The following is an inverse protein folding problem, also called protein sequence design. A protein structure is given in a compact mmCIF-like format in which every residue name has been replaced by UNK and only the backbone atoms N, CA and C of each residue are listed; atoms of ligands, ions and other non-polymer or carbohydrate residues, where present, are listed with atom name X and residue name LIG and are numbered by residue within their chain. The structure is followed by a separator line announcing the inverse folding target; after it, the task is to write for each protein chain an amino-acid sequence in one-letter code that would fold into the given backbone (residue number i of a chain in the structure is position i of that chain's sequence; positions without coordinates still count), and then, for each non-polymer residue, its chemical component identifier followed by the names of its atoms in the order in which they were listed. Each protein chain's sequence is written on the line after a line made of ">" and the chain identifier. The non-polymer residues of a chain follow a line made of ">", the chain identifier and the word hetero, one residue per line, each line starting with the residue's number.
data_IF_582483277782
#
_entry.id   IF_582483277782
#
_cell.length_a   1.000
_cell.length_b   1.000
_cell.length_c   1.000
_cell.angle_alpha   90.00
_cell.angle_beta   90.00
_cell.angle_gamma   90.00
#
_symmetry.space_group_name_H-M   'P 1'
#
loop_
_entity.id
_entity.type
_entity.pdbx_description
1 polymer ?
#
# COMPACT_ATOMS: atom_id res chain seq x y z
N UNK A 1 -33.65 -49.37 37.25
CA UNK A 1 -33.65 -48.33 35.85
C UNK A 1 -33.12 -47.21 36.20
N UNK A 2 -33.23 -46.65 37.38
CA UNK A 2 -32.24 -44.87 37.75
C UNK A 2 -31.08 -45.02 37.48
N UNK A 3 -30.21 -45.39 37.90
CA UNK A 3 -28.84 -45.90 37.87
C UNK A 3 -28.07 -45.54 36.59
N UNK A 4 -28.99 -46.37 35.84
CA UNK A 4 -28.37 -46.84 34.34
C UNK A 4 -28.60 -45.51 33.18
N UNK A 5 -29.72 -44.61 33.54
CA UNK A 5 -30.10 -43.22 32.96
C UNK A 5 -29.21 -42.15 33.96
N UNK A 6 -28.93 -42.07 34.84
CA UNK A 6 -28.12 -41.17 35.40
C UNK A 6 -26.27 -41.61 34.75
N UNK A 7 -26.19 -43.17 34.46
CA UNK A 7 -24.40 -42.86 34.20
C UNK A 7 -24.38 -42.47 32.73
N UNK A 8 -25.78 -42.39 31.58
CA UNK A 8 -26.12 -42.33 30.54
C UNK A 8 -25.70 -40.24 30.63
N UNK A 9 -26.72 -40.03 31.20
CA UNK A 9 -26.48 -38.10 31.43
C UNK A 9 -25.32 -37.99 31.62
N UNK A 10 -24.45 -38.37 32.87
CA UNK A 10 -23.11 -37.98 32.89
C UNK A 10 -22.35 -38.24 31.84
N UNK A 11 -22.31 -39.57 30.71
CA UNK A 11 -21.51 -39.71 29.92
C UNK A 11 -21.99 -38.84 28.42
N UNK A 12 -23.33 -38.29 28.64
CA UNK A 12 -23.53 -37.29 27.29
C UNK A 12 -22.86 -35.70 27.89
N UNK A 13 -22.99 -35.41 29.67
CA UNK A 13 -22.24 -34.01 29.98
C UNK A 13 -20.72 -33.70 29.76
N UNK A 14 -20.19 -35.51 29.76
CA UNK A 14 -18.45 -34.97 29.32
C UNK A 14 -17.95 -35.29 28.17
N UNK A 15 -19.00 -35.87 27.09
CA UNK A 15 -19.22 -35.40 25.87
C UNK A 15 -19.34 -34.01 24.96
N UNK A 16 -20.36 -33.55 25.71
CA UNK A 16 -20.62 -32.21 25.35
C UNK A 16 -19.62 -30.82 26.15
N UNK A 17 -18.99 -30.87 27.07
CA UNK A 17 -18.06 -30.49 27.64
C UNK A 17 -16.64 -30.70 26.60
N UNK A 18 -16.44 -31.75 26.55
CA UNK A 18 -14.84 -32.01 25.57
C UNK A 18 -15.44 -32.05 23.90
N UNK A 19 -16.59 -31.64 23.24
CA UNK A 19 -17.22 -31.21 22.03
C UNK A 19 -16.89 -29.78 22.31
N UNK A 20 -17.43 -28.92 23.78
CA UNK A 20 -17.21 -27.65 23.38
C UNK A 20 -15.92 -26.67 23.56
N UNK A 21 -15.20 -27.52 24.61
CA UNK A 21 -13.82 -27.50 24.38
C UNK A 21 -13.04 -27.84 23.43
N UNK A 22 -13.16 -28.33 22.44
CA UNK A 22 -12.52 -28.36 21.34
C UNK A 22 -12.89 -27.32 20.12
N UNK A 23 -14.30 -27.29 20.10
CA UNK A 23 -15.11 -26.25 19.57
C UNK A 23 -13.92 -24.75 19.69
N UNK A 24 -14.16 -24.54 20.94
CA UNK A 24 -13.20 -23.18 21.66
C UNK A 24 -11.50 -23.28 21.11
N UNK A 25 -11.36 -24.25 21.61
CA UNK A 25 -9.73 -24.28 20.60
C UNK A 25 -9.29 -24.42 19.22
N UNK A 26 -10.54 -24.67 18.70
CA UNK A 26 -10.33 -24.56 16.93
C UNK A 26 -11.02 -22.78 16.65
N UNK A 27 -11.90 -22.37 17.34
CA UNK A 27 -11.98 -20.56 17.23
C UNK A 27 -10.87 -20.19 17.79
N UNK A 28 -10.27 -20.60 19.18
CA UNK A 28 -9.03 -19.25 19.85
C UNK A 28 -8.16 -19.60 18.69
N UNK A 29 -7.71 -20.69 17.58
CA UNK A 29 -6.35 -21.06 16.44
C UNK A 29 -6.95 -20.66 15.59
N UNK A 30 -8.14 -20.20 15.19
CA UNK A 30 -8.63 -19.45 13.97
C UNK A 30 -8.37 -17.98 14.22
N UNK A 31 -8.84 -17.57 15.17
CA UNK A 31 -8.74 -16.13 16.22
C UNK A 31 -6.97 -15.56 16.02
N UNK A 32 -5.85 -16.56 16.60
CA UNK A 32 -4.68 -16.11 16.52
C UNK A 32 -4.10 -16.59 14.93
N UNK A 33 -4.49 -17.11 14.35
CA UNK A 33 -4.28 -17.10 12.82
C UNK A 33 -4.33 -15.73 12.10
N UNK A 34 -5.51 -15.42 12.18
CA UNK A 34 -6.02 -14.02 12.05
C UNK A 34 -5.10 -13.05 12.19
N UNK A 35 -5.33 -13.11 13.64
CA UNK A 35 -3.95 -11.90 14.32
C UNK A 35 -2.71 -11.40 13.91
N UNK A 36 -2.48 -12.71 13.77
CA UNK A 36 -1.11 -13.13 13.28
C UNK A 36 -0.94 -12.72 11.78
N UNK A 37 -1.80 -12.86 10.83
CA UNK A 37 -1.91 -12.40 9.69
C UNK A 37 -2.69 -11.07 9.12
N UNK A 38 -2.74 -10.76 10.24
CA UNK A 38 -3.75 -9.10 10.18
C UNK A 38 -2.03 -8.49 10.98
N UNK A 39 -1.28 -8.74 11.56
CA UNK A 39 -0.20 -7.98 12.16
C UNK A 39 0.54 -8.26 11.14
N UNK A 40 1.24 -9.15 10.25
CA UNK A 40 1.68 -8.99 8.42
C UNK A 40 1.56 -8.55 8.18
N UNK A 41 0.15 -8.00 7.41
CA UNK A 41 -0.68 -7.52 6.79
C UNK A 41 -0.16 -5.69 7.22
N UNK A 42 -0.64 -5.56 8.45
CA UNK A 42 -0.26 -3.64 9.19
C UNK A 42 1.10 -3.66 8.83
N UNK A 43 2.21 -4.54 8.94
CA UNK A 43 3.55 -4.84 8.93
C UNK A 43 4.06 -4.04 7.30
N UNK A 44 3.62 -5.07 6.62
CA UNK A 44 3.71 -4.90 5.11
C UNK A 44 3.49 -3.98 4.89
N UNK A 45 2.14 -3.32 5.01
CA UNK A 45 1.80 -1.99 4.91
C UNK A 45 2.54 -0.67 5.18
N UNK A 46 3.44 -0.79 6.72
CA UNK A 46 3.85 0.34 7.28
C UNK A 46 5.26 0.17 6.75
N UNK A 47 5.99 -0.83 5.88
CA UNK A 47 6.71 -1.24 5.30
C UNK A 47 6.63 -0.53 3.82
N UNK A 48 5.75 -0.31 3.29
CA UNK A 48 5.18 -0.09 1.46
C UNK A 48 5.30 1.52 1.60
N UNK A 49 5.13 2.11 3.13
CA UNK A 49 4.97 3.57 3.26
C UNK A 49 5.86 4.71 3.37
N UNK A 50 7.10 3.57 3.25
CA UNK A 50 8.34 4.24 4.01
C UNK A 50 8.23 5.43 2.62
N UNK A 51 8.48 6.85 2.51
CA UNK A 51 8.46 7.92 1.76
C UNK A 51 9.82 7.10 0.90
N UNK A 52 9.97 7.39 0.09
CA UNK A 52 11.48 7.98 -1.22
C UNK A 52 11.98 9.34 -1.08
N UNK A 53 13.36 8.94 -0.44
CA UNK A 53 13.55 10.19 -0.49
C UNK A 53 14.56 9.82 -1.66
N UNK A 54 14.38 11.34 -2.88
CA UNK A 54 15.47 12.09 -3.34
C UNK A 54 16.29 13.38 -3.63
N UNK A 55 17.33 13.48 -3.45
CA UNK A 55 18.22 14.83 -3.10
C UNK A 55 18.20 15.21 -4.44
N UNK A 56 18.25 16.03 -4.31
CA UNK A 56 18.40 17.29 -5.64
C UNK A 56 19.28 18.29 -5.34
N UNK A 57 20.26 18.87 -6.27
CA UNK A 57 20.90 20.35 -6.69
C UNK A 57 20.26 20.60 -7.70
N UNK A 58 20.45 22.19 -8.11
CA UNK A 58 20.21 22.74 -9.03
C UNK A 58 20.22 24.09 -8.99
N UNK A 59 20.76 24.52 -10.51
CA UNK A 59 21.65 25.82 -10.63
C UNK A 59 19.70 26.94 -10.65
N UNK A 60 20.12 28.02 -10.35
CA UNK A 60 18.55 29.43 -10.21
C UNK A 60 18.72 29.09 -12.13
N UNK A 61 17.59 29.37 -12.39
CA UNK A 61 16.82 29.57 -13.75
C UNK A 61 16.85 28.49 -15.09
N UNK A 62 17.32 27.18 -14.14
CA UNK A 62 17.21 26.15 -15.26
C UNK A 62 15.89 25.20 -14.47
N UNK A 63 15.16 24.33 -15.89
CA UNK A 63 14.56 23.23 -15.13
C UNK A 63 15.00 22.16 -15.26
N UNK A 64 14.92 21.31 -13.73
CA UNK A 64 15.29 20.20 -14.00
C UNK A 64 14.51 19.10 -13.82
N UNK A 65 13.97 17.69 -14.13
CA UNK A 65 13.53 16.92 -13.57
C UNK A 65 14.08 16.52 -12.55
N UNK A 66 13.48 16.40 -11.25
CA UNK A 66 13.97 16.29 -9.98
C UNK A 66 13.54 14.59 -9.34
N UNK A 67 12.54 14.01 -10.15
CA UNK A 67 11.80 12.77 -9.73
C UNK A 67 10.63 12.49 -11.10
N UNK A 68 10.37 11.44 -11.36
CA UNK A 68 9.58 11.08 -12.34
C UNK A 68 8.33 11.98 -12.61
N UNK A 69 7.69 12.67 -13.35
CA UNK A 69 7.15 13.16 -13.55
C UNK A 69 6.93 14.46 -12.57
N UNK A 70 8.01 15.15 -11.72
CA UNK A 70 7.90 16.01 -11.37
C UNK A 70 9.11 16.99 -11.75
N UNK A 71 8.93 18.20 -12.12
CA UNK A 71 9.99 18.97 -12.62
C UNK A 71 10.09 20.31 -12.01
N UNK A 72 11.25 20.92 -11.66
CA UNK A 72 11.36 22.27 -10.90
C UNK A 72 12.05 23.32 -11.36
N UNK A 73 11.93 24.28 -11.24
CA UNK A 73 12.40 25.78 -11.56
C UNK A 73 12.64 26.67 -10.57
N UNK A 74 13.51 26.69 -10.11
CA UNK A 74 14.29 27.96 -9.12
C UNK A 74 14.10 29.37 -10.13
N UNK A 75 13.63 30.20 -9.73
CA UNK A 75 13.78 31.52 -10.39
C UNK A 75 14.22 32.44 -9.65
N UNK A 76 14.34 32.69 -8.38
CA UNK A 76 14.87 33.11 -7.16
C UNK A 76 15.50 32.87 -5.79
N UNK A 77 16.16 33.27 -5.24
CA UNK A 77 17.11 33.12 -4.36
C UNK A 77 17.15 33.96 -3.56
N UNK A 78 17.05 33.97 -1.74
CA UNK A 78 17.00 35.10 -1.09
C UNK A 78 17.72 34.13 0.26
N UNK A 79 19.59 34.42 -0.49
CA UNK A 79 20.46 33.73 0.94
C UNK A 79 20.30 34.37 2.48
N UNK A 80 19.97 35.87 2.51
CA UNK A 80 19.99 36.49 3.77
C UNK A 80 18.53 35.83 4.25
N UNK A 81 17.67 35.96 3.69
CA UNK A 81 15.78 34.78 4.14
C UNK A 81 16.15 33.85 4.32
N UNK A 82 17.30 32.90 3.64
CA UNK A 82 17.16 31.71 3.43
C UNK A 82 15.56 30.93 2.76
N UNK A 83 15.19 31.65 1.88
CA UNK A 83 14.13 31.38 1.26
C UNK A 83 14.75 31.37 -0.42
N UNK A 84 13.45 30.79 -1.06
CA UNK A 84 13.34 30.12 -2.34
C UNK A 84 11.99 30.46 -3.34
N UNK A 85 12.00 30.82 -4.42
CA UNK A 85 10.77 31.12 -4.97
C UNK A 85 11.36 30.50 -6.66
N UNK A 86 10.25 30.19 -7.06
CA UNK A 86 9.77 29.16 -8.53
C UNK A 86 8.40 28.75 -8.91
N UNK A 87 9.00 27.63 -9.21
CA UNK A 87 7.56 26.59 -9.36
C UNK A 87 7.92 25.30 -9.91
N UNK A 88 6.98 23.91 -9.36
CA UNK A 88 6.82 22.70 -9.71
C UNK A 88 6.04 22.44 -10.70
N UNK A 89 6.13 21.85 -11.57
CA UNK A 89 5.64 21.23 -12.57
C UNK A 89 5.34 20.03 -12.73
N UNK A 90 3.76 19.24 -12.32
CA UNK A 90 3.83 18.25 -11.99
C UNK A 90 2.76 17.24 -13.79
N UNK A 91 3.71 16.11 -13.78
CA UNK A 91 3.29 15.48 -14.98
C UNK A 91 3.14 13.91 -14.29
N UNK A 92 1.52 13.32 -14.85
CA UNK A 92 0.71 13.73 -16.17
C UNK A 92 -0.17 14.61 -15.67
N UNK A 93 -0.29 15.11 -14.19
CA UNK A 93 -1.00 15.80 -13.71
C UNK A 93 -1.52 17.57 -14.71
N UNK A 94 -0.51 17.71 -15.15
CA UNK A 94 -0.52 18.93 -16.26
C UNK A 94 -0.48 20.24 -14.95
N UNK A 95 -0.55 20.05 -13.98
CA UNK A 95 -0.21 21.21 -12.75
C UNK A 95 0.91 21.82 -12.68
N UNK A 96 0.73 23.10 -12.27
CA UNK A 96 1.87 24.30 -11.84
C UNK A 96 1.99 24.55 -10.68
N UNK A 97 2.31 24.22 -9.66
CA UNK A 97 2.88 24.82 -8.16
C UNK A 97 3.76 26.12 -8.04
N UNK A 98 3.12 27.24 -7.60
CA UNK A 98 4.00 28.35 -7.44
C UNK A 98 5.01 28.08 -6.27
N UNK A 99 6.15 28.51 -6.23
CA UNK A 99 7.21 28.33 -5.16
C UNK A 99 7.28 29.89 -4.88
N UNK A 100 6.60 30.25 -3.48
CA UNK A 100 6.93 31.68 -3.34
C UNK A 100 7.30 31.58 -1.79
N UNK A 101 8.09 32.19 -1.69
CA UNK A 101 9.41 32.58 -0.17
C UNK A 101 9.10 31.51 0.31
N UNK A 102 9.35 30.23 0.26
CA UNK A 102 9.67 29.03 0.46
C UNK A 102 10.68 29.30 1.78
N UNK A 103 11.00 29.41 2.95
CA UNK A 103 11.97 28.85 3.20
C UNK A 103 13.01 27.47 3.35
N UNK A 104 13.94 27.63 3.39
CA UNK A 104 14.66 26.31 4.21
C UNK A 104 14.03 25.67 5.26
N UNK A 105 13.87 24.34 5.38
CA UNK A 105 13.50 23.46 5.53
C UNK A 105 12.10 23.61 6.30
N UNK A 106 11.49 24.20 5.37
CA UNK A 106 9.41 24.49 5.22
C UNK A 106 9.41 23.31 4.08
N UNK A 107 8.58 22.08 4.32
CA UNK A 107 7.76 21.30 3.51
C UNK A 107 7.06 21.88 2.52
N UNK A 108 7.23 21.95 1.72
CA UNK A 108 5.83 22.17 0.57
C UNK A 108 5.16 21.24 0.00
N UNK A 109 4.08 20.88 0.51
CA UNK A 109 3.27 19.99 0.76
C UNK A 109 2.47 19.93 -1.22
N UNK A 110 2.50 18.64 -1.41
CA UNK A 110 1.57 18.02 -3.05
C UNK A 110 0.97 16.52 -2.84
N UNK A 111 0.01 17.00 -3.87
CA UNK A 111 -0.77 15.34 -4.42
C UNK A 111 -0.37 15.56 -5.92
N UNK A 112 -0.52 14.34 -6.31
CA UNK A 112 -0.63 13.59 -7.31
C UNK A 112 -2.52 13.20 -7.36
N UNK A 113 -2.57 12.99 -8.56
CA UNK A 113 -3.98 12.68 -9.01
C UNK A 113 -4.15 11.08 -8.87
N UNK A 114 -3.34 10.63 -8.67
CA UNK A 114 -3.36 9.07 -8.34
C UNK A 114 -3.36 8.74 -7.24
N UNK A 115 -3.61 9.64 -6.07
CA UNK A 115 -3.90 9.20 -4.55
C UNK A 115 -2.91 9.12 -3.59
N UNK A 116 -1.72 8.65 -3.92
CA UNK A 116 -0.61 8.71 -3.37
C UNK A 116 -0.14 8.86 -2.02
N UNK A 117 -1.06 9.76 -1.44
CA UNK A 117 -0.52 10.92 -0.61
C UNK A 117 0.03 11.86 -0.66
N UNK A 118 0.51 12.89 0.37
CA UNK A 118 1.18 14.21 0.20
C UNK A 118 2.92 13.72 -0.03
N UNK A 119 3.54 14.15 -1.10
CA UNK A 119 4.66 14.03 -1.51
C UNK A 119 5.31 15.55 -0.83
N UNK A 120 6.51 15.97 -0.33
CA UNK A 120 6.96 16.42 0.50
C UNK A 120 8.29 16.90 -0.48
N UNK A 121 8.36 18.49 -1.12
CA UNK A 121 9.63 19.07 -1.59
C UNK A 121 10.06 20.16 -0.61
N UNK A 122 11.32 19.90 0.13
CA UNK A 122 12.33 20.49 0.98
C UNK A 122 13.64 20.97 0.72
N UNK A 123 13.40 21.89 0.40
CA UNK A 123 14.98 22.70 0.22
C UNK A 123 15.75 22.82 1.74
N UNK A 124 17.23 22.92 1.55
CA UNK A 124 18.07 22.44 2.78
C UNK A 124 19.08 23.42 2.44
N UNK A 125 19.19 23.85 1.47
CA UNK A 125 20.70 24.56 1.25
C UNK A 125 20.47 26.04 -0.15
N UNK A 126 20.04 27.03 0.12
CA UNK A 126 20.12 27.86 -0.42
C UNK A 126 21.85 28.68 -0.75
N UNK A 127 22.29 29.16 -2.00
CA UNK A 127 23.17 30.07 -2.36
C UNK A 127 22.49 30.81 -3.05
N UNK A 128 23.55 31.72 -3.97
CA UNK A 128 23.25 32.71 -4.79
C UNK A 128 22.89 32.76 -6.24
N UNK A 129 23.12 31.26 -6.65
CA UNK A 129 22.79 30.98 -8.29
C UNK A 129 22.73 29.36 -7.99
N UNK A 130 22.19 28.53 -6.80
CA UNK A 130 21.51 27.49 -6.42
C UNK A 130 20.87 27.40 -5.59
N UNK A 131 20.44 26.15 -5.28
CA UNK A 131 19.41 25.33 -4.52
C UNK A 131 19.97 24.00 -4.45
N UNK A 132 19.53 23.51 -3.32
CA UNK A 132 19.54 21.88 -2.81
C UNK A 132 18.53 21.07 -1.80
N UNK A 133 17.89 20.28 -1.68
CA UNK A 133 16.89 19.73 -0.96
C UNK A 133 16.81 18.24 -1.60
N UNK A 134 15.56 18.14 -0.97
CA UNK A 134 15.00 16.71 -1.65
C UNK A 134 13.40 16.65 -1.68
N UNK A 135 13.09 15.64 -2.06
CA UNK A 135 11.94 15.17 -2.23
C UNK A 135 11.37 13.62 -1.49
N UNK A 136 10.67 13.73 -0.92
CA UNK A 136 9.77 12.99 -0.50
C UNK A 136 8.49 12.04 -1.23
N UNK A 137 8.76 11.36 -1.61
CA UNK A 137 7.76 10.69 -2.56
C UNK A 137 7.38 9.50 -1.34
N UNK A 138 5.38 9.69 -2.19
CA UNK A 138 4.43 8.09 -1.37
C UNK A 138 5.02 7.28 -2.75
N UNK A 139 5.38 6.05 -2.47
CA UNK A 139 5.24 5.04 -3.35
C UNK A 139 3.60 5.18 -3.70
N UNK A 140 3.10 4.93 -4.90
CA UNK A 140 1.64 4.02 -5.20
C UNK A 140 2.22 2.69 -5.11
N UNK A 141 1.12 1.50 -4.36
CA UNK A 141 1.27 0.13 -4.39
C UNK A 141 1.35 0.18 -6.37
N UNK A 142 2.37 -0.19 -6.33
CA UNK A 142 2.17 -0.79 -8.08
C UNK A 142 0.79 -1.90 -8.19
N UNK A 143 -0.08 -1.73 -8.82
CA UNK A 143 -0.89 -2.43 -9.14
C UNK A 143 -0.90 -3.05 -10.18
N UNK A 144 0.40 -4.25 -10.41
CA UNK A 144 1.00 -5.16 -11.00
C UNK A 144 0.62 -6.43 -10.31
N UNK A 145 -0.46 -6.76 -10.06
CA UNK A 145 -0.52 -8.08 -9.41
C UNK A 145 -2.33 -8.83 -9.70
N UNK A 146 -2.83 -7.96 -10.87
CA UNK A 146 -4.08 -8.32 -11.33
C UNK A 146 -4.48 -9.21 -12.59
N UNK A 147 -3.33 -8.88 -12.89
CA UNK A 147 -2.85 -8.97 -14.58
C UNK A 147 -2.42 -10.92 -14.64
N UNK A 148 -1.89 -11.34 -13.63
CA UNK A 148 -1.82 -13.00 -13.42
C UNK A 148 -3.02 -13.78 -12.84
N UNK A 149 -4.18 -13.54 -12.69
CA UNK A 149 -5.78 -13.94 -12.41
C UNK A 149 -6.14 -14.49 -13.89
N UNK A 150 -5.37 -14.77 -14.98
CA UNK A 150 -5.63 -15.58 -16.11
C UNK A 150 -6.17 -17.01 -15.73
N UNK A 151 -7.75 -17.41 -15.13
CA UNK A 151 -8.14 -18.54 -15.40
C UNK A 151 -7.56 -19.74 -16.43
N UNK A 152 -6.94 -20.66 -15.90
CA UNK A 152 -7.07 -21.89 -17.27
C UNK A 152 -8.10 -22.38 -16.88
N UNK A 153 -9.00 -22.15 -18.52
CA UNK A 153 -9.99 -23.20 -19.25
C UNK A 153 -9.93 -24.32 -18.76
N UNK A 154 -10.90 -25.20 -18.20
CA UNK A 154 -10.76 -26.39 -17.79
C UNK A 154 -11.10 -27.46 -19.03
N UNK A 155 -10.40 -27.47 -20.15
CA UNK A 155 -10.41 -28.42 -20.87
C UNK A 155 -10.76 -30.05 -20.36
N UNK A 156 -11.35 -30.59 -20.42
CA UNK A 156 -11.20 -32.21 -20.50
C UNK A 156 -11.26 -33.16 -19.15
N UNK A 157 -12.75 -33.41 -19.28
CA UNK A 157 -12.91 -35.45 -18.80
C UNK A 157 -13.74 -35.63 -19.64
N UNK A 158 -13.30 -36.53 -21.24
CA UNK A 158 -14.02 -37.32 -21.62
C UNK A 158 -14.43 -38.83 -20.60
N UNK A 159 -15.38 -38.83 -20.20
CA UNK A 159 -15.60 -40.63 -20.44
C UNK A 159 -17.31 -41.27 -20.86
N UNK A 160 -16.71 -41.90 -22.47
CA UNK A 160 -17.85 -42.28 -23.38
C UNK A 160 -18.54 -43.41 -22.48
N UNK A 161 -19.59 -43.66 -22.80
CA UNK A 161 -20.33 -45.25 -22.99
C UNK A 161 -21.79 -44.82 -23.84
N UNK A 162 -21.21 -45.53 -25.13
CA UNK A 162 -23.01 -46.05 -25.90
C UNK A 162 -23.27 -47.31 -25.19
N UNK A 163 -24.92 -46.96 -25.23
CA UNK A 163 -25.24 -48.20 -24.95
C UNK A 163 -26.94 -47.97 -25.81
N UNK A 164 -27.18 -48.78 -26.87
CA UNK A 164 -28.24 -49.12 -27.75
C UNK A 164 -29.02 -50.08 -26.86
N UNK A 165 -30.61 -49.94 -27.34
CA UNK A 165 -31.39 -50.61 -26.95
C UNK A 165 -32.55 -49.84 -26.95
N UNK A 166 -33.61 -49.78 -28.01
CA UNK A 166 -34.06 -50.63 -28.43
C UNK A 166 -35.98 -50.69 -27.67
N UNK A 167 -36.80 -50.26 -28.85
CA UNK A 167 -38.50 -50.52 -28.43
C UNK A 167 -38.83 -50.25 -27.44
N UNK A 168 -39.81 -49.33 -27.58
CA UNK A 168 -41.29 -49.23 -28.18
C UNK A 168 -42.16 -48.22 -28.00
#
# INVERSE_FOLDING_TARGET
>A
SGQEAERARLGQLREEVAAVRRDTGHDLSRLHRQLAHNEQDVTELARSLEPVRVDFELRKDRTQEIAQGVSLRVTGTSVDKQQVKGWVWLMPDRKTLWVRDLGIQQPLRFYHKDGTGPHELVFTRVGDDHAAGYLLLKQQRAEEATADMSVPEREGLSTGTYEESVLR
#
